data_IF_036044474767
#
_entry.id   IF_036044474767
#
_cell.length_a   1.000
_cell.length_b   1.000
_cell.length_c   1.000
_cell.angle_alpha   90.00
_cell.angle_beta   90.00
_cell.angle_gamma   90.00
#
_symmetry.space_group_name_H-M   'P 1'
#
loop_
_entity.id
_entity.type
_entity.pdbx_description
1 polymer ?
#
# COMPACT_ATOMS: atom_id res chain seq x y z
N UNK A 1 24.76 1.33 -3.61
CA UNK A 1 24.45 1.74 -2.35
C UNK A 1 22.95 0.99 -2.13
N UNK A 2 22.37 0.52 -1.20
CA UNK A 2 21.29 -0.44 -1.25
C UNK A 2 20.21 -0.11 -1.67
N UNK A 3 19.93 1.15 -1.92
CA UNK A 3 18.60 1.78 -2.81
C UNK A 3 18.92 2.24 -4.29
N UNK A 4 19.85 1.87 -4.86
CA UNK A 4 20.62 1.71 -6.00
C UNK A 4 20.70 0.34 -7.01
N UNK A 5 20.35 -0.84 -6.21
CA UNK A 5 20.43 -2.44 -6.13
C UNK A 5 19.29 -2.87 -5.61
N UNK A 6 17.95 -2.65 -5.80
CA UNK A 6 16.80 -2.75 -4.87
C UNK A 6 16.65 -4.07 -4.62
N UNK A 7 16.75 -4.60 -6.25
CA UNK A 7 16.07 -6.29 -6.59
C UNK A 7 17.69 -6.92 -6.07
N UNK A 8 18.28 -6.62 -5.28
CA UNK A 8 19.50 -7.81 -4.05
C UNK A 8 19.00 -7.46 -2.97
N UNK A 9 18.08 -6.88 -2.27
CA UNK A 9 18.29 -6.79 -1.11
C UNK A 9 16.54 -7.10 -0.68
N UNK A 10 16.54 -7.68 0.78
CA UNK A 10 15.24 -7.93 1.38
C UNK A 10 14.34 -6.34 1.30
N UNK A 11 13.25 -6.44 1.22
CA UNK A 11 12.01 -5.09 1.07
C UNK A 11 12.66 -4.42 2.71
N UNK A 12 12.81 -5.05 3.90
CA UNK A 12 12.94 -4.70 5.11
C UNK A 12 14.24 -3.41 5.16
N UNK A 13 15.31 -4.09 4.43
CA UNK A 13 16.70 -3.37 4.37
C UNK A 13 16.37 -2.55 2.96
N UNK A 14 15.63 -2.64 2.18
CA UNK A 14 15.48 -1.28 1.56
C UNK A 14 15.07 -0.11 1.89
N UNK A 15 13.77 -1.11 2.70
CA UNK A 15 12.85 0.66 3.34
C UNK A 15 14.13 0.82 4.76
N UNK A 16 14.12 0.66 5.39
CA UNK A 16 15.45 1.07 6.10
C UNK A 16 16.64 1.85 5.94
N UNK A 17 17.39 1.77 4.55
CA UNK A 17 17.72 2.17 3.75
C UNK A 17 17.06 4.06 3.59
N UNK A 18 15.80 3.58 2.96
CA UNK A 18 14.96 4.74 2.40
C UNK A 18 14.92 5.80 3.80
N UNK A 19 14.22 5.17 5.01
CA UNK A 19 14.43 5.62 6.38
C UNK A 19 15.55 6.74 7.04
N UNK A 20 17.02 6.36 6.21
CA UNK A 20 18.27 7.01 6.30
C UNK A 20 18.65 8.04 5.81
N UNK A 21 18.00 7.87 4.25
CA UNK A 21 18.30 8.99 3.14
C UNK A 21 17.03 10.18 3.12
N UNK A 22 18.15 11.26 2.75
CA UNK A 22 16.61 12.46 2.28
C UNK A 22 16.94 12.95 0.95
N UNK A 23 16.12 13.12 0.76
CA UNK A 23 15.24 13.32 -0.45
C UNK A 23 16.41 14.90 -1.28
N UNK A 24 17.27 14.54 -2.45
CA UNK A 24 18.34 16.16 -2.96
C UNK A 24 16.79 16.98 -3.01
N UNK A 25 15.59 16.22 -3.81
CA UNK A 25 14.57 17.37 -5.04
C UNK A 25 13.79 17.98 -3.28
N UNK A 26 13.26 17.58 -2.80
CA UNK A 26 12.26 17.47 -1.14
C UNK A 26 12.92 18.52 -0.16
N UNK A 27 14.31 17.62 0.07
CA UNK A 27 14.44 17.83 1.18
C UNK A 27 13.81 16.77 2.94
N UNK A 28 12.69 15.99 2.15
CA UNK A 28 12.32 15.05 3.28
C UNK A 28 13.08 13.60 2.97
N UNK A 29 12.30 13.16 3.60
CA UNK A 29 12.71 11.32 3.85
C UNK A 29 12.34 10.86 2.47
N UNK A 30 13.37 10.26 1.88
CA UNK A 30 13.11 9.66 0.23
C UNK A 30 11.96 8.28 0.33
N UNK A 31 11.15 8.14 -0.52
CA UNK A 31 10.30 7.49 -0.60
C UNK A 31 8.84 8.02 0.55
N UNK A 32 8.97 9.23 0.56
CA UNK A 32 7.75 9.77 1.44
C UNK A 32 7.69 11.01 1.57
N UNK A 33 8.01 12.07 0.43
CA UNK A 33 8.21 13.38 -0.08
C UNK A 33 7.01 13.34 -0.53
N UNK A 34 6.46 14.53 -0.72
CA UNK A 34 5.08 15.12 -1.53
C UNK A 34 4.49 14.44 -2.66
N UNK A 35 3.61 14.40 -2.80
CA UNK A 35 2.73 13.95 -4.38
C UNK A 35 3.55 15.06 -5.07
N UNK A 36 3.78 14.53 -6.11
CA UNK A 36 4.21 14.78 -7.73
C UNK A 36 6.18 15.64 -7.44
N UNK A 37 6.28 14.65 -6.26
CA UNK A 37 8.02 14.84 -6.45
C UNK A 37 9.20 13.66 -7.03
N UNK A 38 8.92 14.09 -8.05
CA UNK A 38 9.72 12.90 -8.95
C UNK A 38 10.65 11.90 -8.18
N UNK A 39 11.45 11.81 -7.45
CA UNK A 39 12.89 11.49 -6.81
C UNK A 39 11.80 10.48 -6.18
N UNK A 40 11.03 11.38 -5.27
CA UNK A 40 10.22 10.60 -3.91
C UNK A 40 9.32 9.25 -4.64
N UNK A 41 8.84 9.69 -5.82
CA UNK A 41 7.75 9.00 -6.37
C UNK A 41 8.32 7.67 -7.48
N UNK A 42 9.38 7.86 -7.74
CA UNK A 42 10.46 6.74 -8.19
C UNK A 42 10.99 5.51 -7.15
N UNK A 43 11.56 6.16 -6.11
CA UNK A 43 11.51 5.49 -5.02
C UNK A 43 10.48 4.86 -3.93
N UNK A 44 9.50 5.34 -4.05
CA UNK A 44 8.24 4.72 -3.58
C UNK A 44 7.87 3.55 -4.48
N UNK A 45 7.99 3.88 -5.93
CA UNK A 45 7.63 2.67 -7.32
C UNK A 45 8.72 1.44 -6.90
N UNK A 46 10.17 2.10 -7.14
CA UNK A 46 10.88 1.04 -7.09
C UNK A 46 11.54 0.32 -5.79
N UNK A 47 10.71 0.60 -4.93
CA UNK A 47 10.92 -0.42 -3.22
C UNK A 47 9.83 -2.12 -3.68
N UNK A 48 8.99 -1.95 -4.43
CA UNK A 48 8.30 -3.52 -4.94
C UNK A 48 9.22 -4.23 -5.53
N UNK A 49 10.49 -3.91 -6.07
CA UNK A 49 11.27 -4.55 -6.76
C UNK A 49 11.82 -5.60 -5.80
N UNK A 50 12.05 -4.90 -4.74
CA UNK A 50 12.80 -5.62 -3.38
C UNK A 50 12.76 -6.78 -3.51
N UNK A 51 13.28 -7.70 -2.80
CA UNK A 51 12.94 -9.26 -2.28
C UNK A 51 12.32 -9.47 -1.55
N UNK A 52 11.20 -10.06 -1.54
CA UNK A 52 9.98 -10.49 -0.37
C UNK A 52 10.34 -11.74 0.07
N UNK A 53 10.47 -12.10 1.09
CA UNK A 53 10.67 -13.28 1.59
C UNK A 53 9.80 -13.02 3.16
N UNK A 54 8.95 -14.04 3.47
CA UNK A 54 8.10 -14.45 4.71
C UNK A 54 8.90 -14.52 5.87
N UNK A 55 8.95 -13.47 6.83
CA UNK A 55 10.03 -14.18 8.73
C UNK A 55 9.57 -15.80 8.55
N UNK A 56 10.56 -16.56 9.26
CA UNK A 56 9.87 -17.47 10.06
C UNK A 56 8.95 -17.75 10.94
N UNK A 57 8.20 -18.40 10.93
CA UNK A 57 6.85 -18.66 11.46
C UNK A 57 5.60 -17.74 11.48
N UNK A 58 5.56 -16.98 10.13
CA UNK A 58 4.58 -16.64 9.97
C UNK A 58 3.91 -16.92 8.74
N UNK A 59 2.63 -17.08 8.59
CA UNK A 59 1.46 -17.06 7.22
C UNK A 59 2.26 -17.14 6.14
N UNK A 60 1.98 -17.59 4.67
CA UNK A 60 2.66 -17.14 3.54
C UNK A 60 1.96 -15.55 3.03
N UNK A 61 2.70 -14.74 2.75
CA UNK A 61 2.03 -13.22 2.43
C UNK A 61 2.12 -12.20 3.62
N UNK A 62 2.47 -12.62 5.02
CA UNK A 62 2.29 -11.65 5.85
C UNK A 62 3.53 -10.89 5.47
N UNK A 63 4.59 -10.46 5.31
CA UNK A 63 5.52 -9.64 5.03
C UNK A 63 5.33 -8.80 3.25
N UNK A 64 4.43 -9.26 2.82
CA UNK A 64 3.52 -8.15 1.51
C UNK A 64 2.42 -7.52 2.35
N UNK A 65 1.51 -8.11 3.01
CA UNK A 65 1.05 -6.99 3.54
C UNK A 65 1.53 -5.68 4.95
N UNK A 66 2.53 -6.58 5.52
CA UNK A 66 3.50 -5.18 6.35
C UNK A 66 4.12 -4.40 5.38
N UNK A 67 5.15 -4.95 4.44
CA UNK A 67 5.08 -3.51 3.09
C UNK A 67 4.17 -3.03 2.54
N UNK A 68 3.09 -3.54 2.07
CA UNK A 68 2.17 -2.73 1.44
C UNK A 68 1.37 -1.38 2.67
N UNK A 69 1.19 -2.16 4.01
CA UNK A 69 0.60 -1.10 4.88
C UNK A 69 1.02 -0.27 5.42
N UNK A 70 2.68 -0.73 5.24
CA UNK A 70 4.04 0.41 5.79
C UNK A 70 3.92 1.44 4.79
N UNK A 71 3.89 0.98 3.20
CA UNK A 71 4.05 1.69 2.73
C UNK A 71 2.89 3.05 2.35
N UNK A 72 2.17 2.18 2.57
CA UNK A 72 0.69 3.47 2.41
C UNK A 72 0.63 4.64 3.65
N UNK A 73 0.85 3.90 5.17
CA UNK A 73 1.25 4.93 6.43
C UNK A 73 2.15 5.61 6.14
N UNK A 74 3.02 5.72 5.71
CA UNK A 74 4.00 6.28 5.34
C UNK A 74 3.97 7.29 3.88
N UNK A 75 3.38 7.31 3.28
CA UNK A 75 3.27 7.97 1.61
C UNK A 75 1.35 7.92 1.99
N UNK A 76 0.91 8.91 2.63
CA UNK A 76 -0.94 8.58 2.39
C UNK A 76 -1.78 9.59 1.28
N UNK A 77 -1.00 9.39 0.06
CA UNK A 77 -1.23 10.44 -1.17
C UNK A 77 -2.22 9.80 -1.43
N UNK A 78 -3.62 10.61 -1.87
CA UNK A 78 -4.55 10.10 -2.68
C UNK A 78 -5.61 8.86 -1.77
N UNK A 79 -4.93 8.33 -0.62
CA UNK A 79 -5.65 7.70 0.80
C UNK A 79 -6.75 8.74 1.21
N UNK A 80 -7.80 7.78 1.48
CA UNK A 80 -8.47 7.94 2.82
C UNK A 80 -8.21 8.42 3.74
N UNK A 81 -8.47 9.12 4.95
CA UNK A 81 -7.59 9.01 6.74
C UNK A 81 -8.62 7.82 6.94
N UNK A 82 -9.59 7.10 6.56
CA UNK A 82 -9.97 5.84 6.92
C UNK A 82 -9.56 4.62 6.75
N UNK A 83 -8.56 4.82 5.25
CA UNK A 83 -8.05 3.87 5.22
C UNK A 83 -6.94 3.73 5.97
N UNK A 84 -6.21 5.07 5.34
CA UNK A 84 -4.66 5.46 6.61
C UNK A 84 -4.79 4.45 7.74
N UNK A 85 -5.84 4.81 8.67
CA UNK A 85 -6.19 4.84 10.40
C UNK A 85 -6.34 3.14 9.92
N UNK A 86 -6.87 2.55 9.14
CA UNK A 86 -7.05 0.94 9.05
C UNK A 86 -5.78 0.31 8.97
N UNK A 87 -4.81 0.93 8.00
CA UNK A 87 -3.65 0.93 7.87
C UNK A 87 -2.28 0.31 9.22
N UNK A 88 -2.93 1.57 10.22
CA UNK A 88 -1.94 2.24 10.64
C UNK A 88 -2.72 1.26 12.12
N UNK A 89 -4.03 0.51 12.08
CA UNK A 89 -4.11 -0.35 13.45
C UNK A 89 -3.91 -1.70 12.95
N UNK A 90 -3.74 -1.98 11.47
CA UNK A 90 -3.51 -3.64 11.40
C UNK A 90 -1.81 -3.74 11.42
N UNK A 91 -1.41 -3.03 11.24
CA UNK A 91 0.25 -3.17 11.32
C UNK A 91 0.86 -4.17 12.67
N UNK A 92 0.37 -3.87 13.70
CA UNK A 92 0.82 -4.41 15.22
C UNK A 92 0.20 -6.15 14.99
N UNK A 93 -1.17 -6.54 14.73
CA UNK A 93 -1.66 -7.24 14.18
C UNK A 93 -0.16 -8.13 12.96
N UNK A 94 -0.14 -7.33 12.02
CA UNK A 94 0.51 -8.07 10.78
C UNK A 94 2.02 -8.71 11.31
N UNK A 95 2.92 -7.68 11.83
CA UNK A 95 4.07 -8.04 13.14
C UNK A 95 4.09 -8.56 13.95
N UNK A 96 3.16 -9.33 14.72
CA UNK A 96 3.11 -10.15 15.57
C UNK A 96 2.98 -11.45 14.72
N UNK A 97 2.36 -11.65 13.39
CA UNK A 97 2.36 -12.48 12.51
C UNK A 97 1.28 -13.24 12.02
N UNK A 98 -0.19 -12.34 12.27
CA UNK A 98 -1.02 -12.71 12.04
C UNK A 98 -1.49 -11.75 11.03
N UNK A 99 -2.00 -12.85 9.59
CA UNK A 99 -2.31 -12.23 8.65
C UNK A 99 -4.33 -12.45 8.11
N UNK A 100 -4.69 -11.46 8.51
CA UNK A 100 -6.01 -11.57 8.42
C UNK A 100 -6.60 -12.16 6.94
N UNK A 101 -7.90 -13.01 6.93
CA UNK A 101 -8.41 -13.44 5.73
C UNK A 101 -9.38 -12.26 5.18
N UNK A 102 -10.03 -12.83 4.16
CA UNK A 102 -10.82 -11.58 4.00
C UNK A 102 -12.22 -11.63 4.76
N UNK A 103 -12.48 -12.28 5.10
CA UNK A 103 -13.74 -12.09 6.09
C UNK A 103 -13.57 -11.18 6.98
N UNK A 104 -12.25 -11.23 8.08
CA UNK A 104 -11.87 -10.37 9.09
C UNK A 104 -11.42 -9.42 8.90
N UNK A 105 -10.71 -9.05 7.35
CA UNK A 105 -10.37 -7.79 6.59
C UNK A 105 -11.70 -7.07 6.71
N UNK A 106 -13.11 -7.22 6.16
CA UNK A 106 -14.01 -6.97 5.91
C UNK A 106 -14.80 -6.72 7.42
N UNK A 107 -14.81 -7.33 8.23
CA UNK A 107 -15.23 -7.27 9.44
C UNK A 107 -14.91 -5.96 10.13
N UNK A 108 -13.46 -6.01 10.23
CA UNK A 108 -12.42 -5.14 10.66
C UNK A 108 -12.67 -3.54 10.02
N UNK A 109 -12.86 -3.43 8.55
CA UNK A 109 -13.59 -2.50 7.72
C UNK A 109 -14.73 -1.63 8.58
N UNK A 110 -15.63 -2.72 8.81
CA UNK A 110 -17.17 -2.49 8.81
C UNK A 110 -17.40 -2.03 10.58
N UNK A 111 -16.54 -1.99 11.03
CA UNK A 111 -15.98 -1.44 12.64
C UNK A 111 -15.51 0.18 12.55
N UNK A 112 -14.37 0.15 11.68
CA UNK A 112 -14.22 1.25 11.03
C UNK A 112 -15.31 2.17 10.43
N UNK A 113 -16.26 1.99 9.83
CA UNK A 113 -17.07 2.54 9.19
C UNK A 113 -18.62 2.68 10.05
N UNK A 114 -18.37 2.28 10.94
CA UNK A 114 -19.41 2.68 12.20
C UNK A 114 -18.56 3.26 13.36
N UNK A 115 -17.53 3.74 13.08
CA UNK A 115 -16.40 5.02 14.17
C UNK A 115 -16.44 4.24 15.21
N UNK A 116 -16.29 2.53 15.30
CA UNK A 116 -15.45 1.85 16.59
C UNK A 116 -14.31 2.05 16.75
N UNK A 117 -13.51 1.75 18.01
CA UNK A 117 -12.31 2.09 18.69
C UNK A 117 -11.16 1.12 18.11
N UNK A 118 -9.82 1.40 18.34
CA UNK A 118 -8.65 0.39 17.87
C UNK A 118 -9.21 -0.81 18.52
N UNK A 119 -9.46 -0.81 20.20
CA UNK A 119 -9.87 -2.22 20.47
C UNK A 119 -10.93 -3.25 19.77
N UNK A 120 -11.60 -2.75 19.50
CA UNK A 120 -13.40 -3.02 18.45
C UNK A 120 -12.55 -3.70 17.28
N UNK A 121 -11.38 -2.61 16.81
CA UNK A 121 -10.83 -3.26 15.44
C UNK A 121 -10.10 -4.43 15.70
N UNK A 122 -9.20 -4.35 16.83
CA UNK A 122 -8.32 -5.29 17.01
C UNK A 122 -8.87 -6.73 17.46
N UNK A 123 -10.26 -6.72 18.18
CA UNK A 123 -11.19 -7.86 18.24
C UNK A 123 -11.82 -8.10 16.99
N UNK A 124 -11.85 -7.22 15.57
CA UNK A 124 -12.46 -7.93 14.65
C UNK A 124 -11.80 -9.03 13.96
N UNK A 125 -10.37 -9.18 14.62
CA UNK A 125 -9.55 -10.01 13.78
C UNK A 125 -9.19 -11.91 15.08
N UNK A 126 -9.81 -11.39 15.93
CA UNK A 126 -9.88 -12.54 16.90
C UNK A 126 -10.96 -13.36 17.12
N UNK A 127 -12.29 -12.65 16.77
CA UNK A 127 -13.17 -13.03 16.72
C UNK A 127 -13.76 -14.25 15.53
N UNK A 128 -13.16 -14.16 14.52
CA UNK A 128 -13.30 -15.49 13.93
C UNK A 128 -12.02 -16.53 14.25
N UNK A 129 -12.67 -17.33 15.21
CA UNK A 129 -11.79 -18.63 15.56
C UNK A 129 -11.09 -19.33 14.66
N UNK A 130 -10.13 -19.25 13.84
CA UNK A 130 -9.41 -19.91 12.79
C UNK A 130 -8.45 -18.87 11.94
N UNK A 131 -7.27 -19.47 12.40
CA UNK A 131 -6.20 -18.65 11.86
C UNK A 131 -6.30 -19.43 10.27
N UNK A 132 -7.11 -19.14 9.32
CA UNK A 132 -6.91 -19.30 7.46
C UNK A 132 -5.57 -19.90 7.54
N UNK A 133 -5.16 -21.66 7.57
CA UNK A 133 -4.31 -21.76 6.87
C UNK A 133 -4.51 -21.86 5.30
N UNK A 134 -3.19 -20.41 5.06
CA UNK A 134 -3.55 -20.38 3.48
C UNK A 134 -3.91 -21.68 2.94
N UNK A 135 -4.67 -22.05 1.54
CA UNK A 135 -5.06 -23.32 1.09
C UNK A 135 -3.15 -22.97 0.19
N UNK A 136 -2.53 -24.61 0.32
CA UNK A 136 -1.20 -24.50 -0.04
C UNK A 136 -1.23 -24.48 -1.75
N UNK A 137 -0.41 -23.20 -2.18
CA UNK A 137 -0.39 -23.02 -3.16
C UNK A 137 1.09 -23.90 -3.36
N UNK A 138 0.51 -25.00 -4.18
CA UNK A 138 1.62 -26.18 -4.51
C UNK A 138 2.68 -25.09 -5.68
N UNK A 139 3.74 -25.54 -4.82
CA UNK A 139 5.01 -24.83 -5.68
C UNK A 139 5.52 -24.95 -6.54
N UNK A 140 4.38 -24.95 -8.17
CA UNK A 140 5.11 -24.72 -9.32
C UNK A 140 6.70 -24.59 -9.30
N UNK A 141 7.67 -25.36 -9.14
CA UNK A 141 8.84 -24.34 -9.51
C UNK A 141 9.31 -24.22 -10.43
N UNK A 142 9.35 -22.81 -10.96
CA UNK A 142 10.87 -22.28 -12.06
C UNK A 142 11.70 -23.19 -12.36
N UNK A 143 11.83 -23.90 -13.42
CA UNK A 143 13.27 -23.90 -13.47
C UNK A 143 14.25 -22.85 -13.42
N UNK A 144 15.70 -23.16 -13.27
CA UNK A 144 16.25 -22.21 -13.01
C UNK A 144 16.88 -21.50 -14.69
N UNK A 145 17.76 -20.35 -14.79
CA UNK A 145 18.20 -20.13 -16.10
C UNK A 145 18.69 -20.33 -17.10
N UNK A 146 18.39 -20.64 -18.29
CA UNK A 146 19.27 -20.95 -18.91
C UNK A 146 18.65 -20.30 -20.06
N UNK A 147 19.86 -19.72 -20.24
CA UNK A 147 20.88 -19.03 -21.50
C UNK A 147 20.30 -18.30 -22.55
N UNK A 148 19.68 -16.87 -22.79
CA UNK A 148 19.96 -15.99 -23.91
C UNK A 148 19.65 -16.96 -25.22
N UNK A 149 18.25 -16.24 -26.04
CA UNK A 149 18.41 -15.92 -27.47
C UNK A 149 17.54 -14.86 -27.52
N UNK A 150 17.90 -13.78 -28.30
CA UNK A 150 16.88 -12.54 -28.21
C UNK A 150 16.55 -12.84 -29.63
N UNK A 151 14.91 -12.46 -29.89
CA UNK A 151 14.62 -11.88 -31.00
C UNK A 151 14.25 -10.28 -31.14
N UNK A 152 14.53 -9.65 -32.01
CA UNK A 152 14.19 -8.56 -32.87
C UNK A 152 12.80 -8.55 -33.38
N UNK A 153 12.16 -7.68 -32.69
CA UNK A 153 10.31 -7.29 -33.43
C UNK A 153 9.65 -6.45 -31.95
N UNK A 154 9.20 -5.30 -32.91
CA UNK A 154 8.65 -4.32 -31.80
C UNK A 154 7.22 -5.23 -32.01
N UNK A 155 6.32 -4.64 -31.21
CA UNK A 155 5.04 -5.11 -30.67
C UNK A 155 4.69 -4.79 -29.19
N UNK A 156 3.70 -3.62 -28.89
CA UNK A 156 3.52 -3.63 -27.46
C UNK A 156 1.97 -4.17 -27.75
N UNK A 157 2.17 -5.18 -26.48
CA UNK A 157 1.02 -5.74 -25.58
C UNK A 157 0.41 -4.79 -24.89
N UNK A 158 -0.30 -3.92 -24.69
CA UNK A 158 -1.14 -3.32 -23.00
C UNK A 158 -1.29 -4.93 -22.26
N UNK A 159 -0.20 -5.15 -21.73
CA UNK A 159 -1.08 -6.12 -20.51
C UNK A 159 -1.27 -6.03 -19.49
N UNK A 160 -2.66 -5.74 -18.63
CA UNK A 160 -3.12 -6.06 -17.20
C UNK A 160 -2.68 -7.57 -16.82
N UNK A 161 -1.91 -7.00 -16.63
CA UNK A 161 -1.54 -8.61 -15.23
C UNK A 161 -2.44 -8.60 -14.00
N UNK A 162 -3.80 -9.27 -14.69
CA UNK A 162 -3.93 -9.71 -13.36
C UNK A 162 -3.78 -10.72 -12.30
N UNK A 163 -3.15 -9.59 -11.54
CA UNK A 163 -2.58 -10.16 -9.96
C UNK A 163 -3.58 -10.34 -9.04
N UNK A 164 -3.87 -11.30 -8.25
CA UNK A 164 -5.39 -11.49 -7.47
C UNK A 164 -5.03 -11.36 -5.95
N UNK A 165 -4.86 -9.78 -5.59
CA UNK A 165 -5.14 -9.67 -4.69
C UNK A 165 -6.33 -9.11 -4.57
N UNK A 166 -7.25 -9.38 -3.12
CA UNK A 166 -8.07 -8.68 -2.94
C UNK A 166 -8.52 -7.40 -3.26
N UNK A 167 -8.77 -6.42 -3.64
CA UNK A 167 -8.40 -5.20 -4.00
C UNK A 167 -9.97 -4.72 -2.72
N UNK A 168 -8.71 -4.07 -1.79
CA UNK A 168 -9.30 -3.25 -0.44
C UNK A 168 -10.23 -2.22 -1.02
N UNK A 169 -10.02 -1.78 -2.23
CA UNK A 169 -10.86 -0.63 -2.65
C UNK A 169 -11.95 -1.12 -2.55
N UNK A 170 -13.47 -0.51 -1.78
CA UNK A 170 -14.51 -0.67 -1.97
C UNK A 170 -14.87 0.37 -3.78
N UNK A 171 -15.76 0.12 -3.80
CA UNK A 171 -16.24 1.27 -4.92
C UNK A 171 -16.07 2.80 -4.40
N UNK A 172 -15.77 3.31 -5.97
CA UNK A 172 -15.84 4.53 -5.72
C UNK A 172 -17.38 5.11 -6.05
N UNK A 173 -18.07 5.85 -5.03
CA UNK A 173 -19.36 6.35 -4.91
C UNK A 173 -19.24 7.66 -5.84
N UNK A 174 -19.95 7.41 -7.27
CA UNK A 174 -19.71 8.34 -8.45
C UNK A 174 -20.54 9.84 -7.75
N UNK A 175 -20.20 10.82 -8.45
CA UNK A 175 -20.70 11.91 -7.90
C UNK A 175 -22.12 12.30 -8.37
N UNK A 176 -22.53 13.46 -7.21
CA UNK A 176 -23.40 14.07 -7.52
C UNK A 176 -23.24 15.97 -6.92
N UNK A 177 -23.61 16.67 -8.49
CA UNK A 177 -23.88 17.82 -8.01
C UNK A 177 -22.41 19.18 -8.36
N UNK A 178 -22.06 19.22 -9.39
CA UNK A 178 -21.83 20.64 -9.77
C UNK A 178 -22.73 21.85 -9.05
N UNK A 179 -22.64 23.30 -7.98
CA UNK A 179 -24.32 23.73 -8.28
C UNK A 179 -22.80 25.21 -8.80
N UNK A 180 -23.16 26.42 -9.56
CA UNK A 180 -22.70 26.90 -9.86
C UNK A 180 -22.42 28.53 -8.80
N UNK A 181 -21.06 28.89 -8.52
CA UNK A 181 -21.09 30.29 -7.55
C UNK A 181 -21.48 30.91 -8.91
N UNK A 182 -22.23 31.85 -8.41
CA UNK A 182 -22.93 32.84 -9.35
C UNK A 182 -22.15 34.28 -8.66
N UNK A 183 -21.75 35.02 -8.85
CA UNK A 183 -21.42 36.29 -8.10
C UNK A 183 -22.01 37.03 -7.48
N UNK A 184 -22.09 37.47 -6.07
CA UNK A 184 -22.25 38.16 -5.59
C UNK A 184 -21.93 39.85 -5.30
N UNK A 185 -22.03 40.85 -6.34
CA UNK A 185 -21.18 42.07 -6.01
C UNK A 185 -22.24 43.21 -4.87
N UNK A 186 -21.84 43.24 -3.93
CA UNK A 186 -22.68 44.17 -3.29
C UNK A 186 -21.53 45.14 -2.50
N UNK A 187 -21.45 46.76 -3.35
CA UNK A 187 -20.96 47.62 -2.98
C UNK A 187 -20.78 48.20 -1.37
N UNK A 188 -19.61 48.41 -1.18
CA UNK A 188 -18.74 49.39 -0.20
C UNK A 188 -19.87 51.20 -0.61
N UNK A 189 -20.80 51.03 0.36
CA UNK A 189 -21.50 52.89 -0.23
C UNK A 189 -20.26 53.38 1.74
N UNK A 190 -19.24 54.08 1.10
CA UNK A 190 -18.65 55.46 1.85
C UNK A 190 -19.59 56.60 1.87
N UNK A 191 -20.39 56.88 3.30
CA UNK A 191 -20.80 58.19 3.69
C UNK A 191 -19.76 58.93 4.53
N UNK A 192 -19.80 60.04 3.57
CA UNK A 192 -19.08 61.30 4.32
C UNK A 192 -19.63 61.38 5.63
#
# INVERSE_FOLDING_TARGET
MVVDEVDRHLWRVVDAAYDRLTCAECGGALSRGPAGCAACDRAHRYRYAAIEVDRPGVPPGNEHALRVNVSVVRRPYGISAKEVLGRRLSLPILLDGHLPGTAQAQAARAVLDKGGSAAEYAESFTASGGVASAPDRETDARPGPSAVQRPSGGGNPSGEAVLGVASWAGPASGGVGRRAQEGSRRSCMVRR
#
